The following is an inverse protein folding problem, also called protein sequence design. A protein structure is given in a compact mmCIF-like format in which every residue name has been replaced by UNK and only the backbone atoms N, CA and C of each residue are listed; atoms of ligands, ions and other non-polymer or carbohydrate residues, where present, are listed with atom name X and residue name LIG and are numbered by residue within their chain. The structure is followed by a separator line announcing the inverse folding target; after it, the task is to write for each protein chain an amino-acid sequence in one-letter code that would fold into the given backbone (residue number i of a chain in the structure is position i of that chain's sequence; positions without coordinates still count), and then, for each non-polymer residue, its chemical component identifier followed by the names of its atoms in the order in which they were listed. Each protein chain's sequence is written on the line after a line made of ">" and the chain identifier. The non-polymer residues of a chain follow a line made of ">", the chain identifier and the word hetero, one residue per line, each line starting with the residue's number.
data_IF_876611717816
#
_entry.id   IF_876611717816
#
_cell.length_a   1.000
_cell.length_b   1.000
_cell.length_c   1.000
_cell.angle_alpha   90.00
_cell.angle_beta   90.00
_cell.angle_gamma   90.00
#
_symmetry.space_group_name_H-M   'P 1'
#
loop_
_entity.id
_entity.type
_entity.pdbx_description
1 polymer ?
#
# COMPACT_ATOMS: atom_id res chain seq x y z
N UNK A 1 11.77 -4.81 0.42
CA UNK A 1 13.01 -5.76 0.55
C UNK A 1 14.50 -5.77 0.93
N UNK A 2 15.05 -4.31 0.70
CA UNK A 2 16.73 -4.11 0.89
C UNK A 2 16.24 -3.85 2.46
N UNK A 3 15.54 -2.95 2.79
CA UNK A 3 15.44 -2.75 4.06
C UNK A 3 14.82 -3.81 5.31
N UNK A 4 14.51 -4.83 4.35
CA UNK A 4 14.45 -5.73 5.82
C UNK A 4 15.35 -6.89 5.63
N UNK A 5 15.87 -7.22 4.28
CA UNK A 5 17.31 -7.94 4.32
C UNK A 5 18.26 -7.52 4.90
N UNK A 6 19.08 -5.83 5.19
CA UNK A 6 19.66 -5.53 5.63
C UNK A 6 19.25 -5.49 7.47
N UNK A 7 18.08 -5.15 7.77
CA UNK A 7 17.16 -4.76 9.27
C UNK A 7 17.81 -6.18 9.44
N UNK A 8 17.30 -7.80 9.00
CA UNK A 8 17.59 -9.22 9.31
C UNK A 8 19.21 -9.91 9.37
N UNK A 9 20.15 -8.74 8.93
CA UNK A 9 21.39 -8.94 8.89
C UNK A 9 21.92 -10.17 8.08
N UNK A 10 21.06 -10.05 7.05
CA UNK A 10 21.10 -10.94 5.59
C UNK A 10 20.02 -12.59 5.73
N UNK A 11 19.86 -12.68 6.80
CA UNK A 11 18.76 -13.59 7.21
C UNK A 11 17.87 -13.78 6.20
N UNK A 12 17.20 -13.08 5.91
CA UNK A 12 15.92 -12.77 4.87
C UNK A 12 17.03 -12.36 3.04
N UNK A 13 17.47 -13.03 2.58
CA UNK A 13 18.24 -12.26 1.34
C UNK A 13 17.15 -11.56 0.63
N UNK A 14 17.32 -10.45 -0.09
CA UNK A 14 16.51 -9.64 -1.25
C UNK A 14 16.11 -10.27 -1.76
N UNK A 15 16.62 -11.26 -2.16
CA UNK A 15 16.22 -11.81 -3.83
C UNK A 15 14.90 -13.38 -3.32
N UNK A 16 15.44 -13.45 -2.25
CA UNK A 16 14.26 -14.45 -1.58
C UNK A 16 13.14 -13.96 -1.36
N UNK A 17 13.15 -12.85 -0.33
CA UNK A 17 11.64 -11.82 -0.32
C UNK A 17 11.18 -11.46 -1.22
N UNK A 18 12.06 -11.19 -2.71
CA UNK A 18 11.33 -10.77 -3.72
C UNK A 18 10.30 -11.64 -4.73
N UNK A 19 10.96 -13.05 -4.47
CA UNK A 19 10.48 -14.34 -4.82
C UNK A 19 9.35 -14.73 -4.21
N UNK A 20 9.57 -14.94 -3.07
CA UNK A 20 8.23 -15.35 -2.02
C UNK A 20 7.04 -14.41 -1.89
N UNK A 21 7.46 -12.73 -1.99
CA UNK A 21 6.34 -12.15 -2.11
C UNK A 21 5.54 -11.97 -3.48
N UNK A 22 6.66 -12.01 -4.69
CA UNK A 22 6.19 -12.29 -6.03
C UNK A 22 5.03 -13.28 -6.19
N UNK A 23 5.17 -14.75 -5.83
CA UNK A 23 4.76 -15.81 -5.51
C UNK A 23 3.74 -15.69 -4.94
N UNK A 24 3.45 -15.02 -4.12
CA UNK A 24 2.08 -14.83 -2.73
C UNK A 24 0.99 -13.98 -3.52
N UNK A 25 1.90 -13.04 -4.02
CA UNK A 25 0.86 -11.79 -5.17
C UNK A 25 0.55 -12.69 -6.10
N UNK A 26 1.45 -13.14 -6.73
CA UNK A 26 0.82 -13.97 -8.35
C UNK A 26 -0.35 -14.81 -7.79
N UNK A 27 -0.65 -15.63 -6.99
CA UNK A 27 -1.41 -16.50 -6.41
C UNK A 27 -2.51 -16.52 -6.27
N UNK A 28 -2.97 -14.68 -5.05
CA UNK A 28 -3.61 -14.20 -4.65
C UNK A 28 -4.33 -13.61 -5.61
N UNK A 29 -3.39 -12.78 -6.32
CA UNK A 29 -4.12 -12.59 -7.62
C UNK A 29 -4.52 -13.21 -8.68
N UNK A 30 -4.76 -14.61 -8.74
CA UNK A 30 -5.24 -15.51 -9.30
C UNK A 30 -6.49 -15.49 -8.97
N UNK A 31 -6.21 -15.82 -7.73
CA UNK A 31 -7.49 -16.27 -6.42
C UNK A 31 -8.82 -15.32 -6.64
N UNK A 32 -7.75 -13.57 -6.80
CA UNK A 32 -8.75 -12.60 -6.63
C UNK A 32 -9.78 -12.14 -8.29
N UNK A 33 -8.94 -12.81 -8.92
CA UNK A 33 -9.55 -12.51 -11.10
C UNK A 33 -10.57 -14.26 -10.79
N UNK A 34 -10.06 -15.31 -9.91
CA UNK A 34 -11.55 -16.04 -10.15
C UNK A 34 -12.66 -16.02 -8.80
N UNK A 35 -12.41 -14.77 -7.89
CA UNK A 35 -13.57 -14.80 -7.19
C UNK A 35 -14.18 -13.53 -8.14
N UNK A 36 -13.85 -12.84 -9.00
CA UNK A 36 -14.49 -11.76 -9.94
C UNK A 36 -15.19 -12.69 -10.84
N UNK A 37 -14.95 -13.17 -11.14
CA UNK A 37 -15.47 -14.00 -12.93
C UNK A 37 -16.60 -15.01 -12.00
N UNK A 38 -16.53 -15.97 -10.94
CA UNK A 38 -17.72 -16.46 -10.09
C UNK A 38 -18.43 -15.84 -8.92
N UNK A 39 -18.28 -14.28 -9.16
CA UNK A 39 -18.68 -13.61 -7.96
C UNK A 39 -18.68 -13.77 -6.93
N UNK A 40 -17.79 -14.34 -5.72
CA UNK A 40 -18.25 -14.57 -4.92
C UNK A 40 -17.47 -13.97 -3.54
N UNK A 41 -18.58 -13.78 -3.02
CA UNK A 41 -18.69 -12.30 -1.80
C UNK A 41 -17.46 -12.28 -1.04
N UNK A 42 -16.97 -10.84 -1.36
CA UNK A 42 -15.97 -10.37 -0.96
C UNK A 42 -15.35 -10.47 0.54
N UNK A 43 -16.53 -9.88 1.37
CA UNK A 43 -16.86 -10.00 2.99
C UNK A 43 -16.36 -11.55 3.35
N UNK A 44 -16.57 -12.63 2.97
CA UNK A 44 -16.18 -14.30 3.17
C UNK A 44 -14.74 -14.05 2.65
N UNK A 45 -14.33 -14.01 1.34
CA UNK A 45 -12.86 -13.82 1.46
C UNK A 45 -11.99 -13.35 1.93
N UNK A 46 -12.37 -12.00 2.71
CA UNK A 46 -11.16 -10.99 3.23
C UNK A 46 -11.61 -11.76 4.60
N UNK A 47 -12.32 -12.51 5.31
CA UNK A 47 -12.74 -13.20 6.37
C UNK A 47 -11.86 -14.18 6.69
N UNK A 48 -11.76 -15.19 5.68
CA UNK A 48 -11.04 -16.38 5.83
C UNK A 48 -9.57 -15.97 5.30
N UNK A 49 -9.23 -14.75 4.76
CA UNK A 49 -8.01 -14.75 4.33
C UNK A 49 -6.95 -13.57 5.34
N UNK A 50 -7.80 -12.74 6.40
CA UNK A 50 -7.55 -11.99 7.79
C UNK A 50 -7.33 -13.38 8.64
N UNK A 51 -8.29 -14.33 9.19
CA UNK A 51 -8.44 -15.67 9.68
C UNK A 51 -6.93 -16.21 9.55
N UNK A 52 -6.84 -16.68 8.31
CA UNK A 52 -5.59 -17.05 8.07
C UNK A 52 -3.95 -16.57 8.36
N UNK A 53 -4.25 -15.16 7.91
CA UNK A 53 -3.41 -14.15 8.62
C UNK A 53 -2.95 -14.46 9.87
N UNK A 54 -3.44 -13.90 10.90
CA UNK A 54 -3.94 -13.96 12.24
C UNK A 54 -3.51 -15.33 12.96
N UNK A 55 -3.75 -16.43 12.35
CA UNK A 55 -3.89 -17.69 12.67
C UNK A 55 -2.35 -18.30 12.39
N UNK A 56 -1.72 -17.61 11.41
CA UNK A 56 0.11 -17.84 11.12
C UNK A 56 0.80 -16.71 11.85
N UNK A 57 -0.01 -15.90 12.14
CA UNK A 57 0.72 -14.94 13.05
C UNK A 57 0.88 -14.94 14.54
N UNK A 58 -0.06 -15.59 14.71
CA UNK A 58 -0.09 -16.45 16.09
C UNK A 58 1.03 -17.18 16.64
N UNK A 59 1.99 -17.41 15.46
CA UNK A 59 2.84 -18.59 15.48
C UNK A 59 4.50 -18.30 14.95
N UNK A 60 4.06 -16.76 14.44
CA UNK A 60 5.39 -15.83 14.41
C UNK A 60 6.03 -14.75 15.80
N UNK A 61 6.69 -14.34 15.47
CA UNK A 61 7.54 -13.16 16.00
C UNK A 61 6.84 -11.90 16.20
N UNK A 62 6.82 -11.20 16.78
CA UNK A 62 6.30 -9.94 16.90
C UNK A 62 7.09 -9.05 15.59
N UNK A 63 8.48 -9.38 15.32
CA UNK A 63 9.14 -8.96 14.08
C UNK A 63 8.95 -9.15 13.09
N UNK A 64 8.57 -10.30 12.81
CA UNK A 64 8.24 -11.44 11.59
C UNK A 64 6.95 -10.60 11.47
N UNK A 65 5.92 -10.97 12.11
CA UNK A 65 4.48 -10.23 12.17
C UNK A 65 4.69 -8.89 11.53
N UNK A 66 4.88 -7.50 11.98
CA UNK A 66 5.43 -6.53 11.57
C UNK A 66 6.45 -6.37 10.43
N UNK A 67 7.03 -7.42 10.19
CA UNK A 67 7.70 -7.23 8.85
C UNK A 67 6.99 -7.71 7.13
N UNK A 68 6.31 -8.97 7.97
CA UNK A 68 4.80 -9.12 6.76
C UNK A 68 3.78 -8.48 6.40
N UNK A 69 3.55 -7.38 7.03
CA UNK A 69 2.75 -6.82 7.09
C UNK A 69 2.95 -5.68 6.33
N UNK A 70 4.06 -4.99 6.63
CA UNK A 70 4.59 -4.08 5.89
C UNK A 70 5.38 -4.17 4.53
N UNK A 71 5.64 -5.88 4.37
CA UNK A 71 6.10 -6.57 2.77
C UNK A 71 4.22 -6.23 2.04
N UNK A 72 3.28 -6.10 2.36
CA UNK A 72 2.06 -5.65 1.89
C UNK A 72 2.02 -4.43 1.02
N UNK A 73 2.77 -3.53 2.19
CA UNK A 73 3.02 -2.27 1.16
C UNK A 73 4.37 -2.07 0.07
N UNK A 74 4.94 -3.22 0.10
CA UNK A 74 5.93 -3.11 -0.61
C UNK A 74 5.17 -3.43 -2.44
N UNK A 75 4.03 -4.09 -2.39
CA UNK A 75 3.22 -4.83 -3.35
C UNK A 75 2.74 -3.64 -4.00
N UNK A 76 2.44 -2.30 -3.53
CA UNK A 76 1.68 -1.12 -4.10
C UNK A 76 2.28 -0.38 -4.38
N UNK A 77 2.54 -0.21 -5.73
CA UNK A 77 3.44 0.99 -6.34
C UNK A 77 2.50 1.72 -6.78
N UNK A 78 3.04 2.68 -7.27
CA UNK A 78 2.37 3.54 -8.25
C UNK A 78 1.85 3.08 -9.97
N UNK A 79 2.53 1.91 -10.31
CA UNK A 79 2.28 1.15 -11.34
C UNK A 79 1.39 0.27 -11.34
N UNK A 80 1.90 -0.91 -10.21
CA UNK A 80 1.11 -1.79 -10.29
C UNK A 80 -0.53 -1.75 -9.32
N UNK A 81 -0.81 -0.74 -8.58
CA UNK A 81 -2.15 -0.61 -8.73
C UNK A 81 -3.27 -0.25 -9.11
N UNK A 82 -2.82 0.85 -10.41
CA UNK A 82 -3.65 1.05 -11.73
C UNK A 82 -3.48 0.05 -13.04
N UNK A 83 -2.29 -0.58 -12.70
CA UNK A 83 -2.36 -2.09 -13.75
C UNK A 83 -3.54 -3.21 -12.85
N UNK A 84 -3.37 -3.40 -11.66
CA UNK A 84 -4.11 -4.20 -10.70
C UNK A 84 -6.30 -4.20 -11.07
N UNK A 85 -5.88 -2.60 -10.54
CA UNK A 85 -7.20 -1.91 -11.04
C UNK A 85 -8.29 -1.88 -12.18
N UNK A 86 -7.22 -1.87 -13.63
CA UNK A 86 -7.25 -1.73 -14.70
C UNK A 86 -7.99 -3.15 -15.15
N UNK A 87 -7.19 -4.46 -14.31
CA UNK A 87 -7.21 -5.75 -14.84
C UNK A 87 -8.46 -6.34 -14.36
N UNK A 88 -8.57 -5.83 -13.39
CA UNK A 88 -10.07 -6.44 -12.18
C UNK A 88 -11.46 -5.78 -13.11
N UNK A 89 -11.22 -4.38 -13.72
CA UNK A 89 -12.63 -3.87 -14.80
C UNK A 89 -12.50 -4.65 -15.74
N UNK A 90 -11.48 -4.60 -16.47
CA UNK A 90 -11.22 -5.54 -17.54
C UNK A 90 -11.83 -6.90 -17.64
N UNK A 91 -11.55 -7.80 -16.70
CA UNK A 91 -12.31 -9.07 -16.25
C UNK A 91 -13.43 -8.82 -15.78
N UNK A 92 -13.88 -8.29 -15.15
CA UNK A 92 -15.66 -7.64 -14.85
C UNK A 92 -16.31 -7.88 -15.94
N UNK A 93 -16.02 -6.53 -16.93
CA UNK A 93 -16.53 -6.42 -18.42
C UNK A 93 -16.50 -7.63 -19.03
N UNK A 94 -16.17 -8.88 -19.03
CA UNK A 94 -16.09 -10.22 -19.59
C UNK A 94 -17.74 -10.37 -19.30
N UNK A 95 -18.32 -10.43 -17.77
CA UNK A 95 -19.27 -10.74 -17.34
C UNK A 95 -20.77 -9.57 -17.83
N UNK A 96 -20.83 -9.70 -18.79
CA UNK A 96 -21.81 -8.35 -19.44
C UNK A 96 -23.05 -8.40 -19.21
N UNK A 97 -23.39 -9.31 -18.32
CA UNK A 97 -25.20 -9.40 -18.03
C UNK A 97 -25.61 -8.60 -16.93
N UNK A 98 -25.20 -7.95 -16.35
CA UNK A 98 -25.58 -6.79 -15.13
C UNK A 98 -25.15 -5.56 -15.01
N UNK A 99 -25.78 -4.46 -14.54
CA UNK A 99 -24.82 -3.32 -14.19
C UNK A 99 -23.96 -3.24 -12.95
N UNK A 100 -24.12 -4.39 -11.85
CA UNK A 100 -23.09 -4.60 -10.47
C UNK A 100 -22.14 -4.97 -11.08
N UNK A 101 -21.61 -5.44 -11.94
CA UNK A 101 -20.35 -6.15 -12.73
C UNK A 101 -19.39 -5.60 -12.30
N UNK A 102 -19.37 -4.43 -12.54
CA UNK A 102 -17.90 -2.98 -12.89
C UNK A 102 -17.66 -3.06 -10.82
N UNK A 103 -19.03 -3.12 -10.13
CA UNK A 103 -18.57 -2.60 -8.40
C UNK A 103 -18.01 -4.04 -8.34
N UNK A 104 -18.14 -5.21 -9.03
CA UNK A 104 -17.40 -6.85 -8.20
C UNK A 104 -15.69 -6.72 -8.51
N UNK A 105 -15.46 -5.78 -9.65
CA UNK A 105 -14.27 -5.31 -9.85
C UNK A 105 -13.38 -4.65 -8.63
N UNK A 106 -14.06 -4.66 -7.73
CA UNK A 106 -12.97 -4.02 -6.58
C UNK A 106 -12.74 -5.44 -5.42
N UNK A 107 -11.69 -4.64 -4.63
CA UNK A 107 -11.17 -5.93 -3.70
C UNK A 107 -10.35 -6.57 -4.19
N UNK A 108 -9.46 -6.78 -5.42
CA UNK A 108 -8.18 -7.10 -6.03
C UNK A 108 -6.69 -6.85 -5.57
N UNK A 109 -6.98 -5.42 -5.12
CA UNK A 109 -5.61 -4.56 -4.81
C UNK A 109 -5.12 -5.40 -3.52
N UNK A 110 -6.43 -5.60 -2.46
CA UNK A 110 -6.26 -5.78 -1.09
C UNK A 110 -6.12 -7.40 -0.96
N UNK A 111 -7.01 -8.08 -1.45
CA UNK A 111 -6.67 -10.16 -1.74
C UNK A 111 -5.14 -9.64 -2.53
N UNK A 112 -4.86 -9.07 -3.06
CA UNK A 112 -2.69 -9.11 -3.45
C UNK A 112 -2.21 -8.97 -2.93
N UNK A 113 -2.51 -7.59 -1.56
CA UNK A 113 -1.61 -7.10 -0.49
C UNK A 113 -1.54 -8.31 0.40
N UNK A 114 -2.94 -9.11 0.51
CA UNK A 114 -3.08 -10.50 1.99
C UNK A 114 -2.17 -11.55 1.44
N UNK A 115 -1.63 -11.54 0.13
CA UNK A 115 -0.83 -12.69 -0.36
C UNK A 115 0.64 -12.40 -0.21
N UNK A 116 0.86 -11.51 -0.04
CA UNK A 116 2.52 -10.60 0.60
C UNK A 116 2.29 -11.54 1.91
N UNK A 117 1.12 -10.48 2.42
CA UNK A 117 1.73 -10.82 4.06
C UNK A 117 1.25 -12.38 4.12
N UNK A 118 0.60 -12.98 3.52
CA UNK A 118 0.53 -14.84 3.96
C UNK A 118 2.23 -15.42 3.48
N UNK A 119 2.82 -14.98 2.22
CA UNK A 119 3.83 -15.32 1.65
C UNK A 119 5.46 -15.45 2.73
N UNK A 120 4.92 -13.83 3.29
CA UNK A 120 6.14 -13.59 4.18
C UNK A 120 5.96 -14.64 5.73
N UNK A 121 4.76 -14.54 5.99
CA UNK A 121 4.15 -15.27 7.24
C UNK A 121 4.92 -16.55 7.13
N UNK A 122 4.21 -17.49 5.51
CA UNK A 122 4.76 -19.15 5.30
C UNK A 122 6.18 -18.74 5.71
N UNK A 123 6.99 -18.42 4.55
CA UNK A 123 8.69 -17.99 5.09
C UNK A 123 9.25 -17.71 6.38
N UNK A 124 8.75 -17.24 7.06
CA UNK A 124 9.29 -17.15 8.55
C UNK A 124 8.74 -18.71 9.45
N UNK A 125 8.09 -19.36 8.86
CA UNK A 125 7.91 -20.67 9.64
C UNK A 125 9.11 -21.36 9.03
N UNK A 126 9.38 -21.36 8.22
CA UNK A 126 10.57 -22.65 7.70
C UNK A 126 11.79 -21.44 7.97
N UNK A 127 12.14 -20.42 8.22
CA UNK A 127 13.09 -19.83 8.43
C UNK A 127 12.73 -18.83 9.69
N UNK A 128 13.18 -19.76 10.46
CA UNK A 128 13.33 -19.26 12.56
C UNK A 128 14.72 -19.28 12.71
N UNK A 129 14.56 -18.09 13.34
CA UNK A 129 15.66 -17.39 14.03
C UNK A 129 15.36 -17.34 15.06
N UNK A 130 15.87 -17.63 15.80
CA UNK A 130 15.74 -17.34 17.66
C UNK A 130 16.84 -16.07 18.29
N UNK A 131 17.60 -15.61 17.18
CA UNK A 131 18.00 -14.26 17.37
C UNK A 131 17.24 -13.23 17.18
N UNK A 132 17.61 -12.52 18.22
CA UNK A 132 16.85 -10.77 18.05
C UNK A 132 17.22 -10.01 16.65
N UNK A 133 16.61 -9.29 16.17
CA UNK A 133 16.68 -8.87 14.65
C UNK A 133 17.58 -7.41 15.30
N UNK A 134 18.89 -7.89 14.85
CA UNK A 134 20.64 -6.81 15.39
C UNK A 134 20.79 -6.10 14.40
N UNK A 135 20.46 -5.80 13.31
CA UNK A 135 20.85 -5.07 11.94
C UNK A 135 21.37 -3.31 11.94
N UNK A 136 22.15 -3.20 11.75
CA UNK A 136 22.32 -1.91 11.90
C UNK A 136 21.56 -1.12 10.67
N UNK A 137 21.03 -0.03 10.83
CA UNK A 137 20.37 0.98 9.82
C UNK A 137 21.88 1.09 9.14
N UNK A 138 21.54 0.98 7.54
CA UNK A 138 22.39 1.78 6.87
C UNK A 138 22.75 2.87 7.16
N UNK A 139 23.72 3.27 7.50
CA UNK A 139 24.47 4.66 7.71
C UNK A 139 24.13 5.88 6.68
N UNK A 140 23.41 6.43 6.42
CA UNK A 140 23.38 6.93 5.54
C UNK A 140 24.27 8.27 5.67
N UNK A 141 25.00 7.99 4.25
CA UNK A 141 26.69 8.95 3.86
C UNK A 141 26.52 10.59 4.07
N UNK A 142 27.09 10.58 4.73
CA UNK A 142 26.77 12.59 5.00
C UNK A 142 26.21 13.36 3.97
N UNK A 143 25.80 14.30 3.97
CA UNK A 143 25.53 15.41 3.24
C UNK A 143 26.42 15.56 2.69
N UNK A 144 25.86 15.21 1.16
CA UNK A 144 26.86 15.32 -0.01
C UNK A 144 26.84 17.29 0.08
N UNK A 145 27.93 17.37 0.01
CA UNK A 145 27.90 19.23 -0.35
C UNK A 145 27.18 19.68 -1.49
N UNK A 146 26.68 19.07 -2.39
CA UNK A 146 25.91 19.16 -2.93
C UNK A 146 24.40 18.26 -3.41
N UNK A 147 23.62 19.38 -3.11
CA UNK A 147 22.31 18.62 -3.00
C UNK A 147 21.69 18.55 -4.39
N UNK A 148 22.31 18.52 -5.25
CA UNK A 148 21.94 17.29 -6.62
C UNK A 148 22.31 16.41 -6.31
N UNK A 149 23.69 15.98 -5.94
CA UNK A 149 24.25 14.77 -6.06
C UNK A 149 23.27 13.87 -5.74
N UNK A 150 22.42 13.49 -4.77
CA UNK A 150 21.58 12.79 -4.93
C UNK A 150 21.21 11.99 -5.70
N UNK A 151 20.00 13.04 -6.12
CA UNK A 151 19.53 12.58 -7.28
C UNK A 151 20.04 12.71 -8.97
N UNK A 152 21.22 12.92 -9.15
CA UNK A 152 21.72 12.42 -9.73
C UNK A 152 22.18 10.99 -9.53
N UNK A 153 22.75 10.42 -8.91
CA UNK A 153 23.14 9.23 -8.49
C UNK A 153 22.18 8.49 -8.40
N UNK A 154 20.61 8.51 -7.69
CA UNK A 154 19.46 7.71 -7.70
C UNK A 154 18.76 7.79 -9.24
N UNK A 155 18.70 8.77 -10.18
CA UNK A 155 18.03 8.72 -11.23
C UNK A 155 17.88 7.98 -12.22
N UNK A 156 19.37 7.28 -12.78
CA UNK A 156 19.67 6.17 -13.79
C UNK A 156 19.00 5.17 -13.11
N UNK A 157 19.49 4.62 -12.10
CA UNK A 157 19.07 3.64 -11.57
C UNK A 157 17.56 3.35 -11.19
N UNK A 158 16.73 4.27 -10.84
CA UNK A 158 15.32 4.43 -10.55
C UNK A 158 14.89 4.12 -12.24
N UNK A 159 15.36 4.89 -13.13
CA UNK A 159 15.11 4.77 -14.83
C UNK A 159 15.18 3.48 -14.99
N UNK A 160 16.69 2.60 -14.74
CA UNK A 160 16.44 1.34 -14.82
C UNK A 160 15.37 0.51 -14.52
N UNK A 161 15.10 0.64 -13.05
CA UNK A 161 13.82 -0.28 -12.17
C UNK A 161 12.67 0.13 -12.93
N UNK A 162 12.04 1.33 -13.08
CA UNK A 162 11.11 2.01 -13.80
C UNK A 162 10.99 1.13 -15.33
N UNK A 163 11.84 1.44 -15.90
CA UNK A 163 11.99 0.72 -17.55
C UNK A 163 11.44 -0.81 -17.43
N UNK A 164 12.29 -1.60 -16.27
CA UNK A 164 12.32 -3.58 -16.14
C UNK A 164 10.50 -3.42 -16.12
N UNK A 165 10.14 -2.55 -14.66
CA UNK A 165 8.72 -2.86 -14.66
C UNK A 165 7.76 -2.44 -15.78
N UNK A 166 8.07 -1.10 -16.98
CA UNK A 166 7.18 -1.02 -17.49
C UNK A 166 6.72 -2.01 -18.73
N UNK A 167 8.17 -2.50 -19.16
CA UNK A 167 8.50 -3.42 -19.95
C UNK A 167 7.72 -4.41 -20.33
N UNK A 168 6.86 -5.24 -19.53
CA UNK A 168 6.15 -6.14 -19.62
C UNK A 168 4.97 -5.86 -20.29
N UNK A 169 3.99 -4.66 -19.63
CA UNK A 169 3.10 -4.10 -20.15
C UNK A 169 3.67 -3.27 -21.47
N UNK A 170 4.64 -3.25 -22.25
CA UNK A 170 4.84 -2.57 -23.11
C UNK A 170 4.62 -3.72 -24.85
N UNK A 171 5.64 -4.95 -23.70
CA UNK A 171 5.57 -6.13 -24.51
C UNK A 171 4.08 -6.49 -25.08
N UNK A 172 3.58 -6.60 -23.70
CA UNK A 172 2.14 -7.39 -23.99
C UNK A 172 0.99 -6.59 -25.25
N UNK A 173 1.66 -5.35 -24.72
CA UNK A 173 0.56 -4.00 -25.65
C UNK A 173 1.36 -4.51 -27.21
N UNK A 174 2.39 -4.17 -27.27
CA UNK A 174 2.90 -4.32 -29.05
C UNK A 174 2.37 -5.61 -29.62
N UNK A 175 2.88 -7.01 -28.68
CA UNK A 175 2.43 -7.84 -29.17
C UNK A 175 1.19 -8.71 -29.73
N UNK A 176 0.59 -7.55 -29.04
CA UNK A 176 -1.04 -7.60 -29.12
C UNK A 176 -1.52 -6.62 -30.29
N UNK A 177 -0.81 -6.00 -30.13
CA UNK A 177 -1.45 -5.05 -31.80
C UNK A 177 -0.73 -5.35 -32.73
N UNK A 178 0.53 -6.48 -33.12
CA UNK A 178 1.01 -7.01 -33.93
C UNK A 178 0.28 -8.02 -34.67
N UNK A 179 0.23 -8.78 -32.99
CA UNK A 179 -0.41 -10.71 -33.90
C UNK A 179 -1.99 -10.65 -33.86
N UNK A 180 -2.66 -9.91 -33.32
CA UNK A 180 -4.14 -10.03 -33.52
C UNK A 180 -4.90 -9.26 -34.16
N UNK A 181 -4.67 -9.21 -35.34
CA UNK A 181 -5.09 -8.80 -36.73
C UNK A 181 -6.38 -7.62 -36.88
N UNK A 182 -7.21 -9.03 -36.32
CA UNK A 182 -8.96 -8.29 -36.06
C UNK A 182 -9.23 -6.94 -35.01
N UNK A 183 -7.78 -7.08 -34.05
CA UNK A 183 -8.38 -6.27 -32.60
C UNK A 183 -7.48 -4.77 -33.10
N UNK A 184 -6.65 -4.91 -34.55
CA UNK A 184 -6.29 -3.59 -34.31
C UNK A 184 -6.21 -2.43 -33.80
N UNK A 185 -6.16 -1.41 -32.86
CA UNK A 185 -6.20 -0.31 -32.36
C UNK A 185 -6.06 0.35 -33.65
N UNK A 186 -6.61 1.86 -33.58
CA UNK A 186 -6.69 3.16 -34.60
C UNK A 186 -5.21 3.50 -34.41
N UNK A 187 -4.36 3.90 -35.43
CA UNK A 187 -3.22 4.98 -35.20
C UNK A 187 -3.27 6.08 -34.13
N UNK A 188 -4.68 6.88 -34.17
CA UNK A 188 -4.40 7.47 -32.99
C UNK A 188 -4.89 7.27 -31.66
N UNK A 189 -5.42 5.74 -31.04
CA UNK A 189 -5.52 5.03 -30.00
C UNK A 189 -4.20 4.75 -29.83
N UNK A 190 -3.26 4.24 -30.77
CA UNK A 190 -2.20 3.33 -30.60
C UNK A 190 -0.85 4.37 -29.58
N UNK A 191 -0.95 5.77 -30.81
CA UNK A 191 -0.49 6.68 -30.31
C UNK A 191 -0.46 7.70 -29.20
N UNK A 192 -2.18 7.67 -28.40
CA UNK A 192 -2.23 7.79 -27.31
C UNK A 192 -2.06 7.29 -26.33
N UNK A 193 -1.66 6.03 -26.38
CA UNK A 193 -1.10 4.78 -25.29
C UNK A 193 0.10 4.68 -25.17
N UNK A 194 0.92 5.15 -26.29
CA UNK A 194 2.48 4.90 -26.26
C UNK A 194 2.71 6.11 -26.07
N UNK A 195 2.33 7.32 -26.14
CA UNK A 195 2.37 9.01 -25.20
C UNK A 195 2.04 8.52 -23.68
N UNK A 196 1.01 8.08 -23.21
CA UNK A 196 0.64 7.62 -21.89
C UNK A 196 1.81 6.80 -21.48
N UNK A 197 1.98 5.92 -21.76
CA UNK A 197 2.95 5.31 -21.35
C UNK A 197 4.46 5.82 -20.99
N UNK A 198 4.74 6.87 -22.10
CA UNK A 198 6.17 7.85 -22.38
C UNK A 198 5.95 8.79 -20.65
N UNK A 199 4.43 9.30 -20.89
CA UNK A 199 4.46 10.33 -19.41
C UNK A 199 4.77 9.39 -18.11
N UNK A 200 3.93 8.28 -18.42
CA UNK A 200 4.16 7.43 -17.19
C UNK A 200 5.18 7.20 -16.31
N UNK A 201 6.06 6.75 -17.70
CA UNK A 201 7.71 6.52 -17.69
C UNK A 201 8.11 7.84 -17.12
N UNK A 202 8.09 9.08 -17.56
CA UNK A 202 9.03 10.25 -17.31
C UNK A 202 8.67 10.24 -15.75
N UNK A 203 7.17 10.70 -15.15
CA UNK A 203 6.44 10.91 -14.07
C UNK A 203 7.14 10.35 -13.23
N UNK A 204 6.94 8.64 -13.21
CA UNK A 204 7.17 7.80 -12.53
C UNK A 204 9.06 7.90 -11.74
N UNK A 205 10.11 7.78 -13.25
CA UNK A 205 11.23 8.41 -12.64
C UNK A 205 11.75 9.85 -11.83
N UNK A 206 10.76 10.62 -12.12
CA UNK A 206 10.97 12.06 -11.28
C UNK A 206 10.30 12.14 -10.27
N UNK A 207 9.37 11.59 -10.01
CA UNK A 207 8.77 11.29 -8.69
C UNK A 207 9.21 10.46 -7.58
N UNK A 208 9.71 9.06 -7.87
CA UNK A 208 10.88 8.23 -7.18
C UNK A 208 11.77 8.73 -7.10
N UNK A 209 12.74 9.31 -8.04
CA UNK A 209 14.10 9.88 -7.65
C UNK A 209 13.90 10.97 -6.81
N UNK A 210 13.10 11.67 -7.18
CA UNK A 210 12.02 12.54 -5.98
C UNK A 210 12.10 12.47 -4.66
N UNK A 211 11.57 11.12 -4.38
CA UNK A 211 11.09 10.67 -3.02
C UNK A 211 12.43 9.76 -2.48
N UNK A 212 12.94 9.16 -3.28
CA UNK A 212 14.65 8.07 -2.82
C UNK A 212 15.19 9.25 -2.35
N UNK A 213 15.61 10.09 -3.58
CA UNK A 213 16.86 11.32 -3.09
C UNK A 213 16.75 12.48 -2.08
N UNK A 214 15.52 12.73 -1.82
CA UNK A 214 14.93 13.91 -0.97
C UNK A 214 14.62 13.83 0.05
N UNK A 215 13.14 13.21 -0.07
CA UNK A 215 12.16 13.09 0.94
C UNK A 215 12.66 12.11 1.90
N UNK A 216 13.22 10.50 1.78
CA UNK A 216 13.64 10.20 3.06
C UNK A 216 14.37 10.84 4.10
N UNK A 217 15.32 11.34 3.40
CA UNK A 217 16.40 12.30 4.32
C UNK A 217 15.62 13.45 5.10
N UNK A 218 15.00 13.89 4.35
CA UNK A 218 13.90 14.85 4.84
C UNK A 218 12.87 14.56 5.83
N UNK A 219 12.32 13.57 5.93
CA UNK A 219 11.43 13.02 6.77
C UNK A 219 12.04 12.46 8.20
N UNK A 220 13.39 11.77 7.71
CA UNK A 220 13.87 11.67 9.31
C UNK A 220 14.49 12.79 9.58
N UNK A 221 15.09 13.32 9.13
CA UNK A 221 15.08 14.91 10.00
C UNK A 221 14.43 15.31 10.59
N UNK A 222 12.99 15.54 10.03
CA UNK A 222 11.90 16.33 10.37
C UNK A 222 11.44 15.49 11.52
N UNK A 223 11.56 13.71 11.69
CA UNK A 223 11.02 13.13 12.85
C UNK A 223 12.36 13.71 14.14
N UNK A 224 13.42 13.67 13.88
CA UNK A 224 14.65 13.84 14.53
C UNK A 224 14.17 14.98 15.82
N UNK A 225 13.97 16.28 14.86
CA UNK A 225 14.06 17.69 15.28
C UNK A 225 12.60 17.73 16.05
N UNK A 226 11.53 17.17 15.71
CA UNK A 226 10.19 17.18 16.22
C UNK A 226 9.85 16.85 17.45
N UNK A 227 10.79 15.43 17.27
CA UNK A 227 10.76 14.97 18.68
C UNK A 227 11.50 14.77 19.47
N UNK A 228 12.83 15.90 19.18
CA UNK A 228 13.73 15.73 20.37
C UNK A 228 13.02 17.16 20.97
N UNK A 229 11.67 17.62 20.97
CA UNK A 229 10.96 18.84 21.77
C UNK A 229 10.74 18.40 22.92
N UNK A 230 10.82 19.29 24.09
CA UNK A 230 9.92 18.84 25.29
C UNK A 230 8.70 18.56 25.57
N UNK A 231 7.98 18.32 24.49
CA UNK A 231 6.73 17.71 24.46
C UNK A 231 6.28 17.20 23.14
N UNK A 232 5.81 15.97 23.67
CA UNK A 232 5.39 15.00 22.28
C UNK A 232 4.08 15.30 21.58
N UNK A 233 3.36 16.70 22.40
CA UNK A 233 2.10 16.87 21.13
C UNK A 233 2.38 17.22 19.69
N UNK A 234 4.04 18.15 19.47
CA UNK A 234 4.06 18.50 18.20
C UNK A 234 4.28 17.61 17.53
N UNK A 235 5.13 16.45 17.52
CA UNK A 235 5.70 15.04 17.25
C UNK A 235 4.37 14.25 16.28
N UNK A 236 2.92 14.35 17.35
CA UNK A 236 1.39 14.06 16.99
C UNK A 236 0.79 14.97 16.04
N UNK A 237 0.67 15.80 15.97
CA UNK A 237 0.37 16.85 15.24
C UNK A 237 0.74 17.10 14.02
N UNK A 238 1.81 17.10 14.22
CA UNK A 238 2.87 16.82 12.70
C UNK A 238 2.76 15.60 12.05
N UNK A 239 2.92 14.26 12.58
CA UNK A 239 2.56 13.00 12.19
C UNK A 239 1.17 12.56 11.64
N UNK A 240 0.19 13.48 12.57
CA UNK A 240 -1.10 13.47 11.69
C UNK A 240 -1.28 14.51 10.24
N UNK A 241 -0.26 15.31 10.23
CA UNK A 241 -0.51 16.37 9.45
C UNK A 241 0.20 15.94 8.05
N UNK A 242 0.96 15.05 8.48
CA UNK A 242 2.07 14.48 7.70
C UNK A 242 1.38 13.05 6.29
N UNK A 243 0.87 12.39 7.67
CA UNK A 243 0.09 10.90 6.95
C UNK A 243 -1.65 11.76 5.65
N UNK A 244 -1.93 13.09 6.58
CA UNK A 244 -2.89 13.48 5.28
C UNK A 244 -2.40 14.00 4.21
N UNK A 245 -1.34 14.48 4.63
CA UNK A 245 -0.23 15.47 2.80
C UNK A 245 0.12 14.46 2.05
N UNK A 246 0.71 13.13 2.53
CA UNK A 246 1.11 11.88 1.86
C UNK A 246 0.12 11.17 0.85
N UNK A 247 -1.11 11.19 1.24
CA UNK A 247 -2.15 10.67 0.69
C UNK A 247 -2.61 11.72 -1.11
N UNK A 248 -2.58 13.25 -0.33
CA UNK A 248 -3.08 13.81 -1.35
C UNK A 248 -1.75 13.83 -2.26
N UNK A 249 -0.63 13.77 -1.87
CA UNK A 249 0.25 13.18 -2.89
C UNK A 249 0.66 12.18 -3.83
N UNK A 250 -0.05 11.02 -3.25
CA UNK A 250 -0.15 9.24 -3.89
C UNK A 250 -1.24 9.59 -4.75
N UNK A 251 0.27 9.30 -6.44
CA UNK A 251 -0.47 8.81 -7.77
C UNK A 251 -1.34 7.93 -7.74
N UNK A 252 -1.06 6.69 -7.14
CA UNK A 252 -2.35 5.19 -6.65
C UNK A 252 -3.74 6.21 -6.40
N UNK A 253 -3.71 6.76 -5.27
CA UNK A 253 -4.76 7.45 -5.16
C UNK A 253 -5.67 7.95 -5.91
N UNK A 254 -5.03 8.78 -6.52
CA UNK A 254 -5.62 9.49 -8.01
C UNK A 254 -6.33 8.80 -8.85
N UNK A 255 -5.88 7.84 -8.82
CA UNK A 255 -6.24 6.29 -9.99
C UNK A 255 -7.43 5.90 -8.90
N UNK A 256 -7.18 5.51 -7.82
CA UNK A 256 -8.19 4.61 -7.45
C UNK A 256 -9.72 5.64 -7.21
N UNK A 257 -9.46 7.06 -6.68
CA UNK A 257 -10.67 7.48 -6.48
C UNK A 257 -11.38 8.40 -7.81
N UNK A 258 -10.58 8.36 -8.59
CA UNK A 258 -11.66 8.55 -10.36
C UNK A 258 -12.24 6.93 -10.28
N UNK A 259 -11.62 6.24 -10.12
CA UNK A 259 -12.37 4.59 -10.38
C UNK A 259 -13.32 4.68 -9.96
N UNK A 260 -12.95 4.78 -8.24
CA UNK A 260 -14.73 4.93 -8.06
C UNK A 260 -15.67 6.04 -8.43
N UNK A 261 -15.66 7.09 -8.71
CA UNK A 261 -16.20 8.29 -9.42
C UNK A 261 -16.84 7.41 -10.67
N UNK A 262 -15.82 7.17 -11.33
CA UNK A 262 -16.67 6.21 -12.70
C UNK A 262 -17.56 5.24 -12.57
N UNK A 263 -17.10 4.23 -12.09
CA UNK A 263 -17.65 3.25 -11.68
C UNK A 263 -18.86 3.15 -10.98
N UNK A 264 -19.14 4.12 -9.69
CA UNK A 264 -20.55 4.75 -9.19
C UNK A 264 -21.03 5.72 -9.79
N UNK A 265 -20.51 5.95 -11.09
CA UNK A 265 -21.59 6.82 -11.87
C UNK A 265 -21.91 9.09 -11.11
N UNK A 266 -20.77 9.17 -10.45
CA UNK A 266 -20.52 9.94 -9.72
C UNK A 266 -21.66 9.85 -8.02
N UNK A 267 -22.02 8.98 -8.13
CA UNK A 267 -23.04 8.82 -6.66
C UNK A 267 -21.68 8.69 -5.35
N UNK A 268 -20.62 8.51 -5.30
CA UNK A 268 -19.67 8.66 -4.91
C UNK A 268 -18.49 9.37 -5.07
N UNK A 269 -18.82 10.80 -4.78
CA UNK A 269 -17.73 11.78 -4.85
C UNK A 269 -16.45 11.39 -5.02
N UNK A 270 -15.59 11.75 -5.10
CA UNK A 270 -13.95 11.60 -4.99
C UNK A 270 -13.35 12.15 -4.04
N UNK A 271 -14.22 13.48 -4.17
CA UNK A 271 -13.60 14.81 -2.83
C UNK A 271 -14.21 13.80 -1.81
N UNK A 272 -14.79 13.69 -1.25
CA UNK A 272 -15.67 12.65 0.09
C UNK A 272 -14.57 11.59 0.35
N UNK A 273 -14.46 11.14 -0.72
CA UNK A 273 -13.40 9.55 -0.39
C UNK A 273 -11.75 10.26 -0.58
N UNK A 274 -11.30 10.79 -1.05
CA UNK A 274 -10.08 11.33 -0.49
C UNK A 274 -9.76 11.87 0.65
N UNK A 275 -11.16 12.97 1.39
CA UNK A 275 -11.12 13.38 2.42
C UNK A 275 -11.10 11.74 3.89
N UNK A 276 -11.70 11.25 3.18
CA UNK A 276 -12.03 9.95 4.52
C UNK A 276 -10.75 8.92 4.51
N UNK A 277 -9.85 9.05 2.97
CA UNK A 277 -8.59 8.15 3.25
C UNK A 277 -7.48 9.05 4.10
N UNK A 278 -7.42 10.76 3.70
CA UNK A 278 -6.55 11.49 4.21
C UNK A 278 -6.73 11.41 5.58
N UNK A 279 -7.82 11.72 6.63
CA UNK A 279 -7.96 11.02 7.59
C UNK A 279 -7.84 10.24 8.16
N UNK A 280 -7.89 8.69 7.56
CA UNK A 280 -7.61 7.62 8.14
C UNK A 280 -5.94 7.47 8.15
N UNK A 281 -5.58 7.95 7.17
CA UNK A 281 -3.89 7.70 7.00
C UNK A 281 -3.54 8.98 8.37
N UNK A 282 -4.10 10.23 8.45
CA UNK A 282 -3.53 10.84 9.77
C UNK A 282 -3.52 9.98 10.82
N UNK A 283 -4.45 9.66 10.82
CA UNK A 283 -4.58 8.51 12.22
C UNK A 283 -4.29 7.40 12.59
N UNK A 284 -3.78 7.20 11.27
CA UNK A 284 -2.74 5.88 10.97
C UNK A 284 -1.50 6.56 11.41
N UNK A 285 -0.89 7.30 11.32
CA UNK A 285 0.23 7.90 11.29
C UNK A 285 0.52 8.47 13.00
N UNK A 286 -0.56 9.23 13.14
CA UNK A 286 -0.56 9.42 14.64
C UNK A 286 -0.78 8.32 15.46
N UNK A 287 -0.97 7.37 15.25
CA UNK A 287 -1.04 6.03 16.12
C UNK A 287 -0.12 5.40 16.02
N UNK A 288 0.75 5.08 14.68
CA UNK A 288 1.87 4.91 14.90
C UNK A 288 3.29 5.84 15.76
N UNK A 289 3.09 6.91 15.48
CA UNK A 289 4.09 7.87 16.53
C UNK A 289 3.71 7.40 18.27
N UNK A 290 2.31 7.48 18.74
CA UNK A 290 2.03 7.34 19.53
C UNK A 290 2.85 5.44 20.14
N UNK A 291 2.75 4.66 19.17
CA UNK A 291 3.14 3.33 19.26
C UNK A 291 5.18 3.66 20.03
N UNK A 292 5.35 4.07 19.02
CA UNK A 292 6.77 5.12 19.29
C UNK A 292 6.86 5.44 20.64
N UNK A 293 6.33 6.31 20.82
CA UNK A 293 6.36 6.68 22.19
C UNK A 293 5.88 6.20 23.60
N UNK A 294 5.70 4.76 23.31
CA UNK A 294 4.80 4.18 24.34
C UNK A 294 4.98 3.16 24.03
N UNK A 295 6.40 2.25 25.20
CA UNK A 295 6.90 0.64 24.84
C UNK A 295 6.32 -0.17 24.55
N UNK A 296 5.37 -0.14 25.72
CA UNK A 296 3.92 -1.12 25.88
C UNK A 296 3.18 -1.14 24.85
N UNK A 297 2.57 -0.71 24.31
CA UNK A 297 1.89 -0.38 22.96
C UNK A 297 2.83 -1.30 21.56
N UNK A 298 2.30 -2.61 21.62
CA UNK A 298 2.66 -3.46 20.32
C UNK A 298 1.80 -3.24 19.29
N UNK A 299 2.76 -3.50 18.12
CA UNK A 299 1.52 -3.46 16.82
C UNK A 299 -0.06 -4.44 17.15
N UNK A 300 0.00 -5.09 17.56
CA UNK A 300 -0.72 -6.78 17.30
C UNK A 300 -1.85 -6.06 18.64
N UNK A 301 -1.84 -5.00 19.40
CA UNK A 301 -2.64 -4.45 20.17
C UNK A 301 -3.91 -3.28 19.31
N UNK A 302 -3.29 -3.35 18.08
CA UNK A 302 -4.02 -2.07 17.24
C UNK A 302 -4.52 -3.10 15.78
N UNK A 303 -3.34 -3.95 15.44
CA UNK A 303 -4.19 -4.89 13.87
C UNK A 303 -5.14 -5.89 14.55
N UNK A 304 -5.31 -6.67 15.61
CA UNK A 304 -6.18 -7.53 15.63
C UNK A 304 -7.51 -6.56 16.16
N UNK A 305 -7.56 -6.13 17.46
CA UNK A 305 -8.83 -4.90 17.25
C UNK A 305 -9.21 -4.40 15.81
N UNK A 306 -8.44 -3.78 15.16
CA UNK A 306 -8.63 -2.92 13.97
C UNK A 306 -9.56 -3.99 13.16
N UNK A 307 -8.61 -5.37 12.66
CA UNK A 307 -8.76 -5.86 11.56
C UNK A 307 -10.35 -6.67 12.35
N UNK A 308 -10.64 -6.82 13.70
CA UNK A 308 -12.03 -7.70 13.91
C UNK A 308 -13.42 -6.17 13.68
N UNK A 309 -12.84 -5.11 13.87
CA UNK A 309 -13.75 -3.84 13.93
C UNK A 309 -14.20 -3.93 12.05
N UNK A 310 -13.07 -3.96 11.04
CA UNK A 310 -13.24 -4.06 9.76
C UNK A 310 -13.55 -4.95 9.08
N UNK A 311 -13.23 -6.71 9.93
CA UNK A 311 -14.18 -7.76 8.91
C UNK A 311 -15.59 -8.08 10.00
N UNK A 312 -16.13 -7.28 10.67
CA UNK A 312 -17.81 -7.15 11.51
C UNK A 312 -18.41 -5.66 10.69
N UNK A 313 -17.33 -4.84 10.11
CA UNK A 313 -17.88 -3.83 9.27
C UNK A 313 -18.64 -4.56 7.71
N UNK A 314 -17.53 -5.27 7.55
CA UNK A 314 -17.47 -5.16 6.12
C UNK A 314 -18.95 -6.43 5.94
N UNK A 315 -19.39 -6.86 6.64
CA UNK A 315 -21.07 -7.73 6.46
C UNK A 315 -22.23 -6.81 7.05
N UNK A 316 -22.04 -5.54 7.29
CA UNK A 316 -23.15 -4.45 7.75
C UNK A 316 -22.90 -3.13 6.68
N UNK A 317 -21.85 -2.92 5.80
CA UNK A 317 -21.63 -1.96 4.73
C UNK A 317 -21.91 -2.84 3.42
N UNK A 318 -22.26 -2.17 2.64
CA UNK A 318 -22.59 -1.90 1.15
C UNK A 318 -21.36 -3.09 0.36
N UNK A 319 -21.33 -3.99 -0.25
CA UNK A 319 -20.02 -4.90 -0.80
C UNK A 319 -19.73 -3.98 -1.42
N UNK A 320 -20.36 -2.54 -2.25
CA UNK A 320 -19.24 -1.77 -3.15
C UNK A 320 -18.00 -1.30 -2.48
N UNK A 321 -17.80 -0.87 -1.16
CA UNK A 321 -17.47 0.36 -0.42
C UNK A 321 -16.76 -0.89 0.20
N UNK A 322 -16.68 -2.76 0.33
CA UNK A 322 -15.87 -3.17 1.39
C UNK A 322 -14.75 -3.22 0.39
N UNK A 323 -15.43 -3.63 -0.81
CA UNK A 323 -14.14 -3.58 -2.02
C UNK A 323 -12.84 -2.12 -2.16
N UNK A 324 -13.82 -0.97 -1.78
CA UNK A 324 -13.09 0.09 -2.36
C UNK A 324 -11.97 0.21 -1.09
N UNK A 325 -12.79 -0.30 -0.09
CA UNK A 325 -11.64 0.24 1.23
C UNK A 325 -10.65 -0.59 1.05
N UNK A 326 -10.95 -2.22 1.04
CA UNK A 326 -9.52 -3.00 0.89
C UNK A 326 -8.55 -2.53 -0.03
N UNK A 327 -8.97 -1.96 -0.82
CA UNK A 327 -8.52 -1.62 -1.88
C UNK A 327 -7.46 -0.55 -1.72
N UNK A 328 -8.31 0.58 -0.81
CA UNK A 328 -7.58 2.05 -0.36
C UNK A 328 -6.86 1.74 0.54
N UNK A 329 -6.52 0.44 1.44
CA UNK A 329 -5.82 0.04 2.84
C UNK A 329 -4.26 -0.19 1.75
N UNK A 330 -4.83 -0.94 0.49
CA UNK A 330 -3.19 -1.64 -0.49
C UNK A 330 -3.26 -0.32 -0.76
N UNK A 331 -3.83 0.48 -1.60
CA UNK A 331 -3.24 1.89 -2.04
C UNK A 331 -2.99 2.86 -1.31
N UNK A 332 -3.14 3.21 -0.10
CA UNK A 332 -2.69 3.96 0.99
C UNK A 332 -1.29 3.86 1.48
N UNK A 333 -0.72 2.52 1.28
CA UNK A 333 0.39 2.09 1.72
C UNK A 333 1.67 2.25 0.58
N UNK A 334 1.09 2.92 -0.39
CA UNK A 334 2.34 3.24 -1.25
C UNK A 334 3.54 4.00 -1.21
N UNK A 335 4.60 4.43 -2.58
CA UNK A 335 6.08 4.77 -2.22
C UNK A 335 6.05 5.72 -1.37
N UNK A 336 5.24 6.83 -0.93
CA UNK A 336 5.23 8.11 -0.27
C UNK A 336 5.29 7.39 1.36
N UNK A 337 4.19 6.72 1.42
CA UNK A 337 3.95 5.87 2.67
C UNK A 337 5.14 5.29 2.69
N UNK A 338 5.86 4.07 2.64
CA UNK A 338 6.84 3.23 2.47
C UNK A 338 7.90 4.63 2.18
N UNK A 339 8.12 5.04 2.04
CA UNK A 339 9.60 5.53 2.29
C UNK A 339 9.85 7.17 3.19
N UNK A 340 8.82 8.47 3.10
CA UNK A 340 8.51 9.49 3.92
C UNK A 340 8.00 9.30 4.71
N UNK A 341 7.36 8.93 4.95
CA UNK A 341 6.31 8.44 6.38
C UNK A 341 7.41 7.34 7.39
N UNK A 342 7.67 6.13 6.60
CA UNK A 342 8.99 5.18 7.18
C UNK A 342 10.07 6.21 7.73
N UNK A 343 10.61 6.78 7.28
CA UNK A 343 11.56 7.29 7.47
C UNK A 343 11.28 8.62 8.74
N UNK A 344 10.46 9.31 8.63
CA UNK A 344 9.53 10.19 9.54
C UNK A 344 9.45 9.59 11.01
N UNK A 345 8.94 8.27 10.93
CA UNK A 345 8.79 7.28 11.85
C UNK A 345 10.35 7.02 12.74
N UNK A 346 10.56 6.50 11.65
CA UNK A 346 12.69 5.82 12.26
C UNK A 346 12.91 7.45 12.60
N UNK A 347 12.91 8.54 12.60
CA UNK A 347 13.73 9.50 13.43
C UNK A 347 13.57 10.08 14.26
N UNK A 348 11.89 9.80 14.62
CA UNK A 348 11.14 10.15 15.58
C UNK A 348 11.80 8.54 16.93
N UNK A 349 11.69 7.46 16.15
CA UNK A 349 12.43 6.03 17.04
C UNK A 349 13.82 6.59 17.53
N UNK A 350 14.57 6.88 17.02
CA UNK A 350 16.10 7.48 16.90
C UNK A 350 16.22 8.74 18.39
N UNK A 351 14.99 9.84 18.60
CA UNK A 351 15.63 10.21 19.59
C UNK A 351 14.45 9.58 20.96
N UNK A 352 13.78 9.18 20.57
CA UNK A 352 13.25 8.09 22.05
C UNK A 352 13.47 7.49 22.81
N UNK A 353 13.77 7.34 23.79
CA UNK A 353 14.31 6.96 24.62
C UNK A 353 13.64 4.75 24.37
N UNK A 354 14.37 3.81 24.71
CA UNK A 354 14.39 3.00 25.12
C UNK A 354 13.39 2.31 23.59
N UNK A 355 13.33 3.33 22.60
CA UNK A 355 12.60 2.71 21.39
C UNK A 355 13.65 2.09 20.25
N UNK A 356 13.30 1.11 19.84
CA UNK A 356 13.87 0.36 18.62
C UNK A 356 13.46 1.03 17.24
N UNK A 357 14.40 1.75 16.65
CA UNK A 357 14.56 2.23 15.47
C UNK A 357 13.84 1.38 14.46
N UNK A 358 14.92 0.14 14.74
CA UNK A 358 14.20 -0.94 13.86
C UNK A 358 12.86 -1.85 14.04
N UNK A 359 12.59 -2.03 14.86
CA UNK A 359 11.10 -2.38 15.18
C UNK A 359 9.96 -1.33 15.37
N UNK A 360 10.49 -0.32 15.68
CA UNK A 360 9.08 0.81 15.41
C UNK A 360 9.21 1.56 14.35
N UNK A 361 9.90 1.16 13.28
CA UNK A 361 10.01 2.03 12.21
C UNK A 361 8.94 0.97 11.27
N UNK A 362 9.16 -0.90 11.84
CA UNK A 362 8.28 -1.62 10.91
C UNK A 362 6.92 -1.51 11.87
N UNK A 363 5.81 -1.81 10.91
CA UNK A 363 4.30 -2.02 11.07
C UNK A 363 3.72 -0.80 10.96
N UNK A 364 4.32 0.44 10.49
CA UNK A 364 3.53 1.60 10.61
C UNK A 364 2.78 1.25 9.11
N UNK A 365 3.70 0.68 8.06
CA UNK A 365 2.35 0.77 7.02
C UNK A 365 1.20 0.00 6.91
N UNK A 366 1.80 -1.39 8.24
CA UNK A 366 0.15 -1.92 8.47
C UNK A 366 -1.15 -1.32 8.98
N UNK A 367 -0.21 -0.18 9.96
CA UNK A 367 -1.49 1.00 10.20
C UNK A 367 -2.09 1.75 9.38
N UNK A 368 -0.96 2.53 8.10
CA UNK A 368 -1.83 2.65 6.85
C UNK A 368 -2.82 2.42 6.29
N UNK A 369 -2.39 0.38 6.29
CA UNK A 369 -3.10 0.12 5.22
C UNK A 369 -4.76 -0.28 6.15
N UNK A 370 -4.69 -0.13 7.13
CA UNK A 370 -5.41 -0.15 8.11
C UNK A 370 -6.50 0.18 8.22
N UNK A 371 -6.03 1.51 8.43
CA UNK A 371 -7.03 3.14 9.01
C UNK A 371 -8.14 3.41 7.96
N UNK A 372 -7.47 3.55 6.67
CA UNK A 372 -8.12 3.54 5.44
C UNK A 372 -9.43 2.60 5.32
N UNK A 373 -8.91 1.41 5.60
CA UNK A 373 -10.49 0.38 5.26
C UNK A 373 -11.19 0.60 6.51
N UNK A 374 -10.84 1.21 7.20
CA UNK A 374 -12.16 1.43 8.98
C UNK A 374 -12.67 2.74 8.16
N UNK A 375 -11.88 3.76 7.78
CA UNK A 375 -12.40 5.06 7.30
C UNK A 375 -13.35 4.74 5.86
N UNK A 376 -13.01 3.99 4.99
CA UNK A 376 -14.13 4.02 3.83
C UNK A 376 -15.11 2.82 4.01
N UNK A 377 -15.14 1.74 5.07
CA UNK A 377 -16.30 1.27 5.27
C UNK A 377 -17.23 1.95 6.10
N UNK A 378 -16.58 3.10 7.68
CA UNK A 378 -17.91 3.81 7.95
C UNK A 378 -18.33 5.43 6.92
N UNK A 379 -17.75 4.97 5.68
CA UNK A 379 -17.83 6.43 4.73
C UNK A 379 -19.37 5.27 4.06
N UNK A 380 -19.24 3.84 3.30
CA UNK A 380 -20.36 2.64 3.58
C UNK A 380 -21.26 3.10 3.89
N UNK A 381 -21.15 2.96 5.86
CA UNK A 381 -22.21 2.70 6.25
C UNK A 381 -23.10 4.32 6.34
N UNK A 382 -22.04 5.40 6.10
CA UNK A 382 -22.87 6.96 6.00
C UNK A 382 -23.58 6.53 4.57
N UNK A 383 -23.28 6.37 3.52
CA UNK A 383 -23.86 6.42 2.21
C UNK A 383 -25.19 5.27 2.37
N UNK A 384 -25.18 3.97 2.73
CA UNK A 384 -25.96 3.40 3.45
C UNK A 384 -27.46 3.73 4.14
N UNK A 385 -27.24 4.76 5.14
CA UNK A 385 -27.90 5.27 6.04
C UNK A 385 -28.92 6.20 5.17
N UNK A 386 -28.19 7.10 4.68
CA UNK A 386 -28.77 8.38 3.58
C UNK A 386 -29.44 7.49 2.37
N UNK A 387 -29.23 6.72 2.06
CA UNK A 387 -30.17 6.27 0.71
C UNK A 387 -31.58 5.42 1.66
N UNK A 388 -31.47 4.83 2.98
CA UNK A 388 -32.49 4.47 3.59
C UNK A 388 -33.71 5.28 3.73
N UNK A 389 -32.79 6.68 3.95
CA UNK A 389 -33.43 7.62 4.37
C UNK A 389 -34.13 8.32 3.11
N UNK A 390 -33.61 8.59 2.24
CA UNK A 390 -33.92 8.94 0.87
C UNK A 390 -35.01 8.27 0.05
N UNK A 391 -35.28 6.85 0.67
CA UNK A 391 -36.04 6.08 0.19
C UNK A 391 -35.87 5.16 -1.17
N UNK A 392 -34.38 5.12 -1.26
CA UNK A 392 -33.97 4.41 -2.69
C UNK A 392 -33.33 3.44 -2.24
#
# INVERSE_FOLDING_TARGET
>A
ATQVSEVTSGMYPKNLLLIVVSVGIAVMLTIGLFRIVYRYPLNKTFTFLYLAIFGLAYFSTNDLFAIAFDASGSTTGALTVPFMLALAVGVASLNRKTQSAEEDSFGLVGIASAGAILAVLILGLFVRSDEPLSGSMPGHEAVAANWLAPFLHELPKIAGEILLAVSPILIIFVLNHVFFADQKLSKRAFRRIFLGMAYLFVGLVLFLTGVNAGFMEVGRKLGMLIAGMDSSIPVLIVGFVLGVLVILAEPAVYVLTHQIEDVTTGYVKRGIVLGFLSIGVGLAVLLSVVRVLIPWLQLWHYLVPGYLIILALSYKVPKLFVGIAFDAGGVASGPMTATFILAFIQGVAEITPDANVLLEGFGMIAMVAMMPIISLQLLGAIYQRNSIKEGL
#
